data_IF_409076598910
#
_entry.id   IF_409076598910
#
_cell.length_a   1.000
_cell.length_b   1.000
_cell.length_c   1.000
_cell.angle_alpha   90.00
_cell.angle_beta   90.00
_cell.angle_gamma   90.00
#
_symmetry.space_group_name_H-M   'P 1'
#
loop_
_entity.id
_entity.type
_entity.pdbx_description
1 polymer ?
#
# COMPACT_ATOMS: atom_id res chain seq x y z
N UNK A 1 7.33 2.82 -28.80
CA UNK A 1 7.14 1.34 -29.68
C UNK A 1 8.69 0.85 -29.03
N UNK A 2 9.04 -0.06 -28.62
CA UNK A 2 9.86 -0.53 -28.42
C UNK A 2 10.62 -1.80 -29.92
N UNK A 3 11.83 -2.12 -30.29
CA UNK A 3 12.13 -2.89 -31.24
C UNK A 3 12.42 -3.99 -30.53
N UNK A 4 12.60 -4.55 -29.07
CA UNK A 4 12.89 -5.32 -28.78
C UNK A 4 12.35 -5.55 -26.98
N UNK A 5 12.00 -6.65 -26.73
CA UNK A 5 11.26 -7.33 -25.78
C UNK A 5 12.43 -7.15 -24.82
N UNK A 6 12.27 -7.03 -23.18
CA UNK A 6 13.34 -6.34 -22.18
C UNK A 6 12.83 -6.08 -21.23
N UNK A 7 13.81 -6.32 -19.77
CA UNK A 7 13.20 -5.66 -18.85
C UNK A 7 14.25 -5.34 -17.67
N UNK A 8 14.29 -4.36 -17.20
CA UNK A 8 15.64 -3.53 -16.72
C UNK A 8 15.10 -2.73 -15.10
N UNK A 9 15.29 -3.12 -14.05
CA UNK A 9 15.15 -2.37 -12.74
C UNK A 9 15.67 -1.20 -12.90
N UNK A 10 14.98 -0.07 -12.74
CA UNK A 10 15.67 1.68 -12.75
C UNK A 10 15.31 2.03 -11.63
N UNK A 11 16.43 2.78 -11.16
CA UNK A 11 15.86 3.79 -9.59
C UNK A 11 14.97 4.87 -10.02
N UNK A 12 14.00 4.39 -9.17
CA UNK A 12 12.72 5.65 -9.94
C UNK A 12 12.77 7.41 -9.51
N UNK A 13 13.31 7.50 -8.58
CA UNK A 13 13.68 8.72 -8.66
C UNK A 13 14.39 9.49 -9.10
N UNK A 14 15.57 9.32 -9.67
CA UNK A 14 16.57 9.74 -10.78
C UNK A 14 15.88 9.88 -11.90
N UNK A 15 14.92 8.76 -12.34
CA UNK A 15 14.43 8.32 -13.63
C UNK A 15 13.12 9.55 -13.58
N UNK A 16 12.54 9.75 -12.77
CA UNK A 16 11.38 10.63 -12.46
C UNK A 16 12.41 12.16 -12.15
N UNK A 17 12.97 12.64 -12.01
CA UNK A 17 13.66 14.05 -11.73
C UNK A 17 14.11 14.25 -12.67
N UNK A 18 14.82 13.09 -13.99
CA UNK A 18 15.62 13.30 -15.49
C UNK A 18 14.08 13.84 -15.95
N UNK A 19 13.24 12.90 -16.16
CA UNK A 19 12.29 13.26 -17.42
C UNK A 19 10.83 14.26 -16.92
N UNK A 20 11.00 14.94 -15.46
CA UNK A 20 10.58 16.07 -15.41
C UNK A 20 11.33 17.30 -15.58
N UNK A 21 12.26 16.87 -16.12
CA UNK A 21 13.24 18.33 -16.30
C UNK A 21 13.47 18.74 -17.28
N UNK A 22 12.75 17.77 -18.59
CA UNK A 22 12.71 17.48 -19.63
C UNK A 22 11.48 18.51 -20.19
N UNK A 23 11.53 19.40 -21.67
CA UNK A 23 10.38 19.97 -22.22
C UNK A 23 9.76 18.50 -22.88
N UNK A 24 8.49 18.78 -23.19
CA UNK A 24 7.63 17.73 -24.22
C UNK A 24 8.34 17.70 -25.29
N UNK A 25 8.77 16.61 -25.21
CA UNK A 25 9.87 15.98 -26.72
C UNK A 25 9.57 14.41 -26.76
N UNK A 26 9.72 13.93 -28.16
CA UNK A 26 10.52 12.44 -28.06
C UNK A 26 11.65 11.86 -27.49
N UNK A 27 11.76 10.99 -26.28
CA UNK A 27 12.78 10.55 -25.29
C UNK A 27 12.75 8.56 -26.24
N UNK A 28 14.13 8.79 -26.30
CA UNK A 28 14.71 7.20 -26.94
C UNK A 28 15.10 6.46 -25.95
N UNK A 29 14.71 5.23 -25.04
CA UNK A 29 15.68 4.68 -24.28
C UNK A 29 16.72 3.89 -25.13
N UNK A 30 17.63 3.92 -24.33
CA UNK A 30 18.48 2.57 -25.06
C UNK A 30 19.05 1.95 -23.49
N UNK A 31 18.96 0.57 -24.09
CA UNK A 31 19.51 -0.05 -22.46
C UNK A 31 20.27 -1.37 -23.37
N UNK A 32 21.43 -1.69 -22.12
CA UNK A 32 22.57 -2.31 -22.23
C UNK A 32 22.17 -3.62 -21.84
N UNK A 33 21.97 -4.63 -22.00
CA UNK A 33 21.54 -5.74 -21.37
C UNK A 33 22.36 -7.05 -20.76
N UNK A 34 24.06 -6.24 -21.00
CA UNK A 34 24.84 -6.92 -20.47
C UNK A 34 25.63 -6.06 -19.02
N UNK A 35 25.20 -5.02 -18.95
CA UNK A 35 25.41 -4.07 -17.97
C UNK A 35 24.52 -3.33 -17.19
N UNK A 36 23.08 -3.48 -17.49
CA UNK A 36 22.34 -2.43 -17.35
C UNK A 36 21.93 -1.12 -17.54
N UNK A 37 22.91 -0.51 -18.46
CA UNK A 37 23.15 1.25 -18.62
C UNK A 37 22.08 1.19 -19.51
N UNK A 38 21.46 2.37 -19.10
CA UNK A 38 20.45 2.92 -19.81
C UNK A 38 20.92 4.07 -19.93
N UNK A 39 20.96 4.93 -21.77
CA UNK A 39 21.22 5.69 -22.13
C UNK A 39 19.55 6.59 -22.65
N UNK A 40 19.26 7.98 -21.83
CA UNK A 40 18.38 8.23 -22.50
C UNK A 40 18.46 9.27 -23.70
N UNK A 41 18.57 9.51 -24.80
CA UNK A 41 18.11 10.45 -25.52
C UNK A 41 17.08 11.14 -25.82
N UNK A 42 17.37 12.83 -26.00
CA UNK A 42 16.39 14.22 -26.24
C UNK A 42 17.19 14.68 -27.02
N UNK A 43 16.09 15.68 -27.78
CA UNK A 43 16.83 16.76 -28.43
C UNK A 43 17.98 17.57 -27.94
N UNK A 44 17.30 17.69 -26.12
CA UNK A 44 18.63 19.06 -25.63
C UNK A 44 19.72 17.83 -24.84
N UNK A 45 19.80 16.49 -25.34
CA UNK A 45 20.87 16.01 -24.77
C UNK A 45 20.91 14.57 -24.05
N UNK A 46 21.81 13.83 -23.65
CA UNK A 46 21.75 12.59 -23.62
C UNK A 46 22.43 12.18 -22.24
N UNK A 47 21.26 11.59 -21.46
CA UNK A 47 21.63 10.85 -20.20
C UNK A 47 21.85 9.64 -19.80
N UNK A 48 22.62 9.53 -18.83
CA UNK A 48 22.71 7.76 -18.37
C UNK A 48 22.60 7.79 -16.98
N UNK A 49 21.87 6.65 -16.84
CA UNK A 49 21.70 5.93 -15.18
C UNK A 49 21.93 4.66 -15.69
N UNK A 50 22.60 4.58 -14.50
CA UNK A 50 22.66 2.85 -14.16
C UNK A 50 21.48 2.53 -13.32
N UNK A 51 20.89 1.21 -14.80
CA UNK A 51 20.13 0.09 -13.96
C UNK A 51 20.80 -0.83 -13.30
N UNK A 52 19.73 -1.76 -12.95
CA UNK A 52 19.87 -3.28 -12.28
C UNK A 52 19.31 -4.28 -13.48
N UNK A 53 19.74 -5.67 -12.93
CA UNK A 53 18.89 -6.74 -13.28
C UNK A 53 17.17 -6.30 -12.66
N UNK A 54 16.11 -7.05 -13.31
CA UNK A 54 15.30 -7.05 -13.03
C UNK A 54 14.80 -7.96 -12.61
N UNK A 55 15.73 -9.33 -12.36
CA UNK A 55 15.57 -10.02 -11.23
C UNK A 55 15.52 -9.96 -10.15
N UNK A 56 16.22 -8.96 -9.79
CA UNK A 56 16.78 -8.86 -8.62
C UNK A 56 15.17 -7.59 -7.52
N UNK A 57 14.46 -7.55 -8.90
CA UNK A 57 13.41 -6.48 -8.01
C UNK A 57 12.49 -8.02 -7.66
N UNK A 58 12.46 -6.65 -6.55
CA UNK A 58 11.20 -7.25 -5.19
C UNK A 58 10.20 -8.32 -5.67
N UNK A 59 9.80 -9.81 -5.33
CA UNK A 59 8.81 -10.43 -6.25
C UNK A 59 7.42 -10.15 -5.00
N UNK A 60 6.41 -9.83 -5.60
CA UNK A 60 5.00 -9.60 -5.02
C UNK A 60 4.84 -11.25 -4.47
N UNK A 61 4.47 -11.39 -2.91
CA UNK A 61 4.00 -12.43 -2.39
C UNK A 61 3.13 -12.89 -2.83
N UNK A 62 2.47 -13.80 -2.71
CA UNK A 62 1.67 -14.61 -3.41
C UNK A 62 0.77 -14.64 -1.93
N UNK A 63 -0.68 -14.69 -2.20
CA UNK A 63 -1.80 -14.85 -1.35
C UNK A 63 -1.91 -16.39 -1.22
N UNK A 64 -1.40 -16.73 -0.55
CA UNK A 64 -1.77 -18.43 0.12
C UNK A 64 -2.40 -18.68 1.62
N UNK A 65 -3.65 -19.09 1.57
CA UNK A 65 -4.43 -19.82 2.55
C UNK A 65 -4.73 -18.49 3.54
N UNK A 66 -5.42 -17.67 2.54
CA UNK A 66 -5.98 -16.26 3.04
C UNK A 66 -6.95 -16.03 3.50
N UNK A 67 -7.70 -15.31 4.49
CA UNK A 67 -8.69 -14.06 4.32
C UNK A 67 -9.53 -13.12 3.38
N UNK A 68 -10.47 -13.13 2.52
CA UNK A 68 -10.52 -12.37 1.66
C UNK A 68 -12.29 -11.54 1.91
N UNK A 69 -12.41 -10.37 1.77
CA UNK A 69 -13.67 -9.70 2.07
C UNK A 69 -13.40 -8.07 1.07
N UNK A 70 -14.76 -8.27 0.66
CA UNK A 70 -14.54 -6.42 0.14
C UNK A 70 -14.98 -5.51 1.18
N UNK A 71 -14.81 -4.27 0.16
CA UNK A 71 -15.48 -2.78 1.05
C UNK A 71 -15.33 -2.25 -0.62
N UNK A 72 -16.23 -1.64 -0.08
CA UNK A 72 -17.02 0.08 -1.03
C UNK A 72 -15.58 0.92 -0.19
N UNK A 73 -15.38 1.40 -1.67
CA UNK A 73 -13.94 2.62 -1.16
C UNK A 73 -14.59 3.63 -0.35
N UNK A 74 -15.79 4.32 -0.24
CA UNK A 74 -16.62 5.02 0.34
C UNK A 74 -16.20 4.81 2.16
N UNK A 75 -16.57 3.76 1.95
CA UNK A 75 -16.12 2.86 3.54
C UNK A 75 -15.16 3.07 4.15
N UNK A 76 -13.95 2.48 2.99
CA UNK A 76 -12.37 1.99 3.48
C UNK A 76 -11.94 3.19 3.55
N UNK A 77 -11.91 4.30 2.35
CA UNK A 77 -11.39 5.79 2.97
C UNK A 77 -11.65 6.24 4.67
N UNK A 78 -13.69 6.08 4.89
CA UNK A 78 -13.93 7.00 5.93
C UNK A 78 -13.26 6.23 7.19
N UNK A 79 -13.12 4.79 6.88
CA UNK A 79 -12.19 4.34 8.21
C UNK A 79 -10.87 4.54 8.18
N UNK A 80 -10.06 4.91 6.90
CA UNK A 80 -8.85 5.42 7.05
C UNK A 80 -8.92 6.55 7.66
N UNK A 81 -9.48 7.49 7.45
CA UNK A 81 -9.77 8.75 7.67
C UNK A 81 -9.80 9.08 8.94
N UNK A 82 -10.82 8.63 9.62
CA UNK A 82 -11.20 8.69 11.58
C UNK A 82 -10.52 8.29 12.03
N UNK A 83 -9.21 7.53 11.59
CA UNK A 83 -8.45 6.19 12.60
C UNK A 83 -7.33 6.86 12.06
N UNK A 84 -6.94 7.13 11.52
CA UNK A 84 -5.38 7.34 10.92
C UNK A 84 -4.11 8.11 11.87
N UNK A 85 -4.80 9.32 12.34
CA UNK A 85 -4.32 10.35 12.66
C UNK A 85 -4.20 10.25 14.24
N UNK A 86 -4.85 8.95 14.77
CA UNK A 86 -4.73 9.19 16.12
C UNK A 86 -3.28 7.77 16.32
N UNK A 87 -2.79 7.67 15.48
CA UNK A 87 -1.65 6.18 15.25
C UNK A 87 -0.25 6.77 16.38
N UNK A 88 0.54 6.21 16.66
CA UNK A 88 1.72 6.60 17.21
C UNK A 88 2.78 6.90 16.12
N UNK A 89 3.87 7.66 16.24
CA UNK A 89 5.15 7.91 15.78
C UNK A 89 6.02 7.28 16.51
N UNK A 90 5.90 6.71 17.62
CA UNK A 90 6.93 5.60 18.44
C UNK A 90 6.99 4.65 17.97
N UNK A 91 8.58 4.37 17.11
CA UNK A 91 8.49 2.92 16.82
C UNK A 91 9.00 2.05 17.93
N UNK A 92 9.12 2.30 19.13
CA UNK A 92 8.81 1.70 20.06
C UNK A 92 7.99 0.56 20.91
N UNK A 93 6.97 1.19 19.74
CA UNK A 93 5.25 0.62 20.40
C UNK A 93 5.33 0.17 18.94
N UNK A 94 5.17 -0.89 18.06
CA UNK A 94 5.17 -0.98 16.88
C UNK A 94 3.49 -1.11 16.37
N UNK A 95 2.86 -1.49 16.70
CA UNK A 95 1.30 -2.27 17.19
C UNK A 95 0.98 -0.42 16.84
N UNK A 96 0.67 0.56 17.79
CA UNK A 96 0.24 1.22 18.02
C UNK A 96 0.96 2.67 16.44
N UNK A 97 2.14 2.45 15.80
CA UNK A 97 2.22 3.25 14.15
C UNK A 97 1.47 2.53 13.37
N UNK A 98 0.36 1.76 13.47
CA UNK A 98 -0.63 1.40 12.34
C UNK A 98 -1.93 1.68 13.16
N UNK A 99 -3.20 0.91 12.43
CA UNK A 99 -4.40 0.80 12.74
C UNK A 99 -4.82 -0.30 12.59
N UNK A 100 -5.34 -0.88 13.79
CA UNK A 100 -6.18 -1.92 13.74
C UNK A 100 -7.55 -2.29 13.39
N UNK A 101 -7.53 -3.47 12.35
CA UNK A 101 -9.07 -3.91 11.90
C UNK A 101 -9.45 -4.88 12.53
N UNK A 102 -10.31 -5.39 13.23
CA UNK A 102 -11.05 -6.26 13.05
C UNK A 102 -12.69 -6.66 12.77
N UNK A 103 -12.73 -7.41 12.20
CA UNK A 103 -13.38 -7.74 10.49
C UNK A 103 -14.26 -9.06 11.76
N UNK A 104 -15.68 -8.88 12.04
CA UNK A 104 -16.29 -9.62 12.87
C UNK A 104 -17.40 -10.11 12.02
N UNK A 105 -18.34 -10.96 12.19
CA UNK A 105 -19.52 -11.52 11.83
C UNK A 105 -20.46 -10.21 11.39
N UNK A 106 -20.99 -9.31 12.82
CA UNK A 106 -21.60 -8.26 12.00
C UNK A 106 -21.44 -6.94 11.66
N UNK A 107 -19.90 -7.17 12.09
CA UNK A 107 -19.35 -5.30 12.05
C UNK A 107 -17.75 -5.54 11.98
N UNK A 108 -16.71 -4.70 10.84
CA UNK A 108 -15.81 -3.99 11.10
C UNK A 108 -15.18 -3.33 12.10
N UNK A 109 -14.41 -3.52 13.15
CA UNK A 109 -13.80 -2.42 13.88
C UNK A 109 -12.71 -1.98 13.76
N UNK A 110 -12.29 -0.78 13.91
CA UNK A 110 -10.89 0.05 13.46
C UNK A 110 -10.71 0.78 14.75
N UNK A 111 -9.25 0.46 14.91
CA UNK A 111 -8.69 1.25 16.15
C UNK A 111 -7.60 1.58 15.97
N UNK A 112 -6.97 2.83 16.83
CA UNK A 112 -6.20 3.49 16.66
C UNK A 112 -5.92 4.26 17.93
N UNK A 113 -4.15 4.39 18.37
CA UNK A 113 -4.31 4.98 19.55
C UNK A 113 -3.00 5.37 19.44
N UNK A 114 -2.12 6.63 20.10
CA UNK A 114 -1.03 6.73 20.83
C UNK A 114 -0.66 6.76 21.82
N UNK A 115 -1.36 6.62 22.71
CA UNK A 115 -1.33 6.19 24.10
C UNK A 115 -1.60 7.67 24.91
N UNK A 116 -2.31 8.27 24.62
CA UNK A 116 -3.33 10.10 24.80
C UNK A 116 -3.97 9.83 23.80
N UNK A 117 -5.09 9.46 23.51
CA UNK A 117 -5.88 9.70 22.21
C UNK A 117 -6.19 8.87 21.65
N UNK A 118 -7.67 7.70 21.70
CA UNK A 118 -8.33 6.81 21.13
C UNK A 118 -8.89 6.71 20.19
N UNK A 119 -9.22 6.00 19.44
CA UNK A 119 -10.21 6.10 17.94
C UNK A 119 -10.82 4.87 18.01
N UNK A 120 -12.11 4.49 18.45
CA UNK A 120 -12.69 2.98 18.07
C UNK A 120 -14.00 3.70 17.05
N UNK A 121 -13.45 3.37 15.52
CA UNK A 121 -14.45 3.80 14.92
C UNK A 121 -15.23 2.17 14.08
N UNK A 122 -16.35 2.13 14.42
CA UNK A 122 -17.49 0.92 14.13
C UNK A 122 -18.45 0.97 12.40
N UNK A 123 -18.41 0.20 11.97
CA UNK A 123 -19.05 -0.56 10.66
C UNK A 123 -19.94 -1.48 10.61
N UNK A 124 -20.97 -1.36 10.94
CA UNK A 124 -22.45 -2.64 10.79
C UNK A 124 -22.63 -2.77 9.51
N UNK A 125 -22.29 -2.25 8.58
CA UNK A 125 -22.75 -2.27 6.73
C UNK A 125 -21.34 -3.20 6.41
N UNK A 126 -20.28 -3.54 6.92
CA UNK A 126 -19.58 -4.55 6.80
C UNK A 126 -19.47 -6.12 7.14
N UNK A 127 -20.21 -7.27 7.04
CA UNK A 127 -19.56 -8.66 7.69
C UNK A 127 -18.73 -8.65 7.78
N UNK A 128 -17.85 -9.70 8.40
CA UNK A 128 -16.92 -10.57 8.28
C UNK A 128 -17.67 -12.14 8.02
N UNK A 129 -16.91 -12.84 8.61
CA UNK A 129 -17.65 -14.85 9.01
C UNK A 129 -17.40 -14.57 10.63
N UNK A 130 -17.86 -15.73 10.62
CA UNK A 130 -18.42 -16.23 12.53
C UNK A 130 -16.92 -16.02 12.86
N UNK A 131 -15.81 -16.08 12.38
CA UNK A 131 -14.37 -15.37 13.22
C UNK A 131 -13.85 -14.39 12.76
N UNK A 132 -13.66 -13.89 14.72
CA UNK A 132 -12.97 -12.74 14.01
C UNK A 132 -11.74 -12.76 13.11
N UNK A 133 -11.34 -11.79 12.75
CA UNK A 133 -10.35 -11.55 11.86
C UNK A 133 -9.53 -10.22 12.80
N UNK A 134 -8.30 -10.58 12.93
CA UNK A 134 -7.69 -9.39 13.31
C UNK A 134 -6.34 -8.71 12.25
N UNK A 135 -6.01 -7.65 12.11
CA UNK A 135 -4.92 -7.25 11.39
C UNK A 135 -4.59 -5.55 11.87
N UNK A 136 -2.66 -5.70 11.97
CA UNK A 136 -2.38 -4.24 12.05
C UNK A 136 -2.20 -4.01 11.06
N UNK A 137 -2.56 -2.59 10.21
CA UNK A 137 -1.83 -1.90 8.86
C UNK A 137 -1.32 -0.66 9.00
N UNK A 138 0.33 -0.98 8.72
CA UNK A 138 0.78 0.20 8.97
C UNK A 138 -0.05 1.42 8.24
N UNK A 139 0.85 2.69 9.35
CA UNK A 139 0.22 4.02 8.49
C UNK A 139 0.43 4.61 7.63
N UNK A 140 1.43 4.15 7.06
CA UNK A 140 2.08 4.68 5.95
C UNK A 140 1.42 4.05 4.78
N UNK A 141 1.17 2.95 4.89
CA UNK A 141 0.29 1.83 4.03
C UNK A 141 -0.68 2.11 3.83
N UNK A 142 -1.20 2.51 4.76
CA UNK A 142 -3.23 2.90 5.04
C UNK A 142 -3.08 4.80 4.22
N UNK A 143 -1.96 5.39 4.37
CA UNK A 143 -1.99 6.68 3.48
C UNK A 143 -1.55 6.75 1.92
N UNK A 144 -0.97 5.58 1.76
CA UNK A 144 -0.69 5.54 0.44
C UNK A 144 -2.01 4.93 -0.38
N UNK A 145 -2.43 3.52 0.05
CA UNK A 145 -3.58 3.23 -0.04
C UNK A 145 -4.63 4.84 -0.54
N UNK A 146 -5.04 5.60 0.73
CA UNK A 146 -5.80 6.35 0.81
C UNK A 146 -5.40 7.24 -0.45
N UNK A 147 -4.73 7.45 -0.85
CA UNK A 147 -4.09 8.23 -2.15
C UNK A 147 -4.41 7.91 -3.19
N UNK A 148 -4.39 6.38 -3.40
CA UNK A 148 -4.74 5.87 -4.64
C UNK A 148 -6.05 4.95 -4.63
N UNK A 149 -6.87 5.32 -4.17
CA UNK A 149 -8.36 4.57 -4.02
C UNK A 149 -8.96 5.64 -4.96
N UNK A 150 -9.69 4.58 -5.97
CA UNK A 150 -10.68 5.37 -6.54
C UNK A 150 -11.47 6.14 -6.09
N UNK A 151 -11.55 7.32 -6.97
CA UNK A 151 -12.72 8.06 -6.86
C UNK A 151 -14.17 8.32 -6.84
N UNK A 152 -14.54 7.15 -7.24
CA UNK A 152 -15.66 6.29 -7.74
C UNK A 152 -16.41 5.77 -6.29
N UNK A 153 -16.94 6.77 -5.38
CA UNK A 153 -17.30 6.12 -4.18
C UNK A 153 -17.66 4.84 -3.74
N UNK A 154 -18.80 3.90 -4.78
CA UNK A 154 -19.29 2.83 -4.94
C UNK A 154 -18.40 1.74 -5.82
N UNK A 155 -17.33 1.96 -5.79
CA UNK A 155 -15.97 1.46 -6.65
C UNK A 155 -16.06 0.34 -5.18
N UNK A 156 -15.58 -0.88 -5.81
CA UNK A 156 -15.09 -2.65 -4.99
C UNK A 156 -13.55 -2.32 -4.72
N UNK A 157 -13.26 -2.49 -3.54
CA UNK A 157 -11.88 -2.54 -2.83
C UNK A 157 -12.11 -4.08 -2.49
N UNK A 158 -10.95 -5.30 -3.35
CA UNK A 158 -10.96 -6.65 -2.40
C UNK A 158 -9.89 -6.26 -1.47
N UNK A 159 -10.39 -6.51 -0.53
CA UNK A 159 -8.67 -7.26 0.71
C UNK A 159 -8.96 -8.73 1.03
N UNK A 160 -7.38 -9.10 0.45
CA UNK A 160 -6.78 -10.29 0.60
C UNK A 160 -6.21 -10.11 1.85
N UNK A 161 -5.93 -11.07 2.93
CA UNK A 161 -4.66 -11.35 3.64
C UNK A 161 -4.48 -12.38 4.69
N UNK A 162 -3.55 -12.43 5.44
CA UNK A 162 -3.27 -13.70 5.84
C UNK A 162 -2.35 -13.09 7.02
N UNK A 163 -1.61 -13.82 7.81
CA UNK A 163 -0.38 -13.51 9.03
C UNK A 163 0.17 -12.48 8.84
N UNK A 164 0.83 -12.44 7.85
CA UNK A 164 2.17 -11.13 7.30
C UNK A 164 1.82 -10.20 6.28
N UNK A 165 0.73 -10.24 5.15
CA UNK A 165 0.24 -9.35 4.50
C UNK A 165 -0.74 -9.31 3.71
N UNK A 166 -1.36 -7.97 3.54
CA UNK A 166 -2.50 -7.67 3.44
C UNK A 166 -2.11 -6.70 1.74
N UNK A 167 -3.59 -7.46 0.99
CA UNK A 167 -3.31 -7.33 -0.37
C UNK A 167 -4.46 -6.31 -0.76
N UNK A 168 -4.53 -5.60 -1.73
CA UNK A 168 -5.65 -4.56 -2.05
C UNK A 168 -5.52 -4.68 -3.36
N UNK A 169 -6.90 -4.76 -4.22
CA UNK A 169 -7.16 -4.91 -5.50
C UNK A 169 -8.54 -4.52 -5.76
N UNK A 170 -8.17 -3.45 -6.80
CA UNK A 170 -9.17 -2.82 -7.01
C UNK A 170 -8.48 -1.80 -8.57
N UNK A 171 -9.82 -1.99 -9.45
CA UNK A 171 -9.95 -1.78 -10.81
C UNK A 171 -8.17 -2.67 -11.65
N UNK A 172 -7.42 -1.52 -12.12
CA UNK A 172 -5.85 -2.07 -12.34
C UNK A 172 -4.87 -2.16 -11.28
N UNK A 173 -5.20 -1.91 -9.76
CA UNK A 173 -4.11 -1.79 -9.46
C UNK A 173 -4.41 -3.11 -8.22
N UNK A 174 -2.59 -3.22 -7.92
CA UNK A 174 -2.96 -4.26 -6.92
C UNK A 174 -1.68 -3.41 -5.89
N UNK A 175 -2.01 -3.72 -4.65
CA UNK A 175 -1.24 -3.20 -3.52
C UNK A 175 -1.33 -4.30 -2.35
N UNK A 176 0.02 -4.45 -1.82
CA UNK A 176 0.53 -5.10 -1.16
C UNK A 176 1.24 -4.33 -0.04
N UNK A 177 0.96 -4.63 1.30
CA UNK A 177 1.57 -4.06 2.30
C UNK A 177 1.76 -5.47 3.63
N UNK A 178 3.14 -5.31 4.21
CA UNK A 178 3.39 -6.15 5.48
C UNK A 178 2.43 -5.75 6.55
N UNK A 179 1.98 -6.67 7.06
CA UNK A 179 1.33 -6.16 8.63
C UNK A 179 2.07 -6.00 9.73
N UNK A 180 1.64 -5.16 10.61
CA UNK A 180 2.73 -5.37 11.76
C UNK A 180 2.29 -6.61 12.98
N UNK A 181 3.08 -7.45 12.57
CA UNK A 181 3.36 -8.93 13.68
C UNK A 181 3.15 -8.00 15.49
N UNK A 182 2.57 -7.55 15.24
CA UNK A 182 2.34 -7.18 17.11
C UNK A 182 0.99 -7.48 17.63
N UNK A 183 0.98 -7.56 18.85
CA UNK A 183 -0.56 -7.71 20.09
C UNK A 183 -0.88 -6.42 19.96
N UNK A 184 -1.52 -6.04 19.16
CA UNK A 184 -2.25 -4.75 19.46
C UNK A 184 -2.98 -4.24 21.22
N UNK A 185 -2.71 -3.11 21.68
CA UNK A 185 -2.84 -3.15 23.32
C UNK A 185 -5.10 -3.01 23.59
N UNK A 186 -5.45 -4.01 24.64
CA UNK A 186 -6.12 -4.06 24.92
C UNK A 186 -6.93 -2.73 25.43
N UNK A 187 -7.65 -1.83 24.29
CA UNK A 187 -8.37 -0.98 24.01
C UNK A 187 -9.82 -0.41 24.75
N UNK A 188 -10.31 -1.79 24.75
CA UNK A 188 -11.79 -1.66 25.73
C UNK A 188 -11.60 -1.46 26.85
N UNK A 189 -10.47 -2.01 27.75
CA UNK A 189 -10.10 -1.85 29.09
C UNK A 189 -9.48 -0.59 29.41
N UNK A 190 -9.93 0.97 28.53
CA UNK A 190 -9.54 2.28 28.43
C UNK A 190 -10.64 3.13 27.82
N UNK A 191 -11.63 2.58 27.38
CA UNK A 191 -12.93 3.31 27.38
C UNK A 191 -13.73 2.94 28.15
N UNK A 192 -14.36 4.55 28.78
CA UNK A 192 -15.31 4.54 29.51
C UNK A 192 -16.44 3.48 29.90
#
# INVERSE_FOLDING_TARGET
ESKEDGSVAIPAKILIETLKNLPEQPVTFSIDDENYNIEINSDNGRYKLAGENSADFPKVPEVSDGYSTAFNTEVLNSAISNTIFSTSTDELRPAMTGVFFRLSENNCTYVSTDGHRLVKYIRSDIKGDEVDHDMILPRKSLNLLRSILPSDKSSEVKLEFNASNAYFSFESVQMVCRLIDERYPDYDNVIP
#
